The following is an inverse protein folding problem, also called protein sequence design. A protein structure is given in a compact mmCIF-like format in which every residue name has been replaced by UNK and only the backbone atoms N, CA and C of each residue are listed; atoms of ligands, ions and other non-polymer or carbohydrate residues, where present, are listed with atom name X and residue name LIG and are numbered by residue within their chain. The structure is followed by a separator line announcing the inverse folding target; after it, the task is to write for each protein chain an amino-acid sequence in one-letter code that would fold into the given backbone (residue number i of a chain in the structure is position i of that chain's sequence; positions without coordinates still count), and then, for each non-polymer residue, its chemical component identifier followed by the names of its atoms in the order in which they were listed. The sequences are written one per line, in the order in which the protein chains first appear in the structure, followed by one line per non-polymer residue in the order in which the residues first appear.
data_IF_872516218567
#
_entry.id   IF_872516218567
#
_cell.length_a   1.000
_cell.length_b   1.000
_cell.length_c   1.000
_cell.angle_alpha   90.00
_cell.angle_beta   90.00
_cell.angle_gamma   90.00
#
_symmetry.space_group_name_H-M   'P 1'
#
loop_
_entity.id
_entity.type
_entity.pdbx_description
1 polymer ?
#
# COMPACT_ATOMS: atom_id res chain seq x y z
N UNK A 1 -18.96 -8.89 13.02
CA UNK A 1 -18.59 -8.95 11.59
C UNK A 1 -17.42 -9.99 11.45
N UNK A 2 -17.35 -11.16 10.32
CA UNK A 2 -16.42 -12.12 10.70
C UNK A 2 -15.64 -11.87 9.19
N UNK A 3 -14.34 -12.08 10.13
CA UNK A 3 -13.07 -11.32 8.75
C UNK A 3 -12.94 -12.63 8.38
N UNK A 4 -12.16 -12.03 6.60
CA UNK A 4 -11.63 -13.29 6.04
C UNK A 4 -10.26 -14.33 6.41
N UNK A 5 -10.84 -15.36 6.44
CA UNK A 5 -9.67 -16.25 6.77
C UNK A 5 -8.50 -16.42 5.69
N UNK A 6 -7.59 -16.62 5.46
CA UNK A 6 -6.59 -16.35 4.02
C UNK A 6 -6.42 -18.05 3.66
N UNK A 7 -6.57 -18.46 2.56
CA UNK A 7 -6.17 -19.76 2.01
C UNK A 7 -7.58 -20.54 2.35
N UNK A 8 -8.60 -20.20 2.89
CA UNK A 8 -9.58 -20.96 3.39
C UNK A 8 -10.48 -20.33 2.28
N UNK A 9 -11.25 -21.91 1.83
CA UNK A 9 -12.28 -21.98 0.77
C UNK A 9 -13.60 -21.66 1.96
N UNK A 10 -14.57 -20.55 1.51
CA UNK A 10 -15.95 -20.40 2.10
C UNK A 10 -17.19 -20.31 1.33
N UNK A 11 -18.40 -20.91 1.30
CA UNK A 11 -19.35 -20.02 0.54
C UNK A 11 -20.72 -19.45 0.78
N UNK A 12 -20.48 -18.03 0.37
CA UNK A 12 -21.47 -17.11 0.84
C UNK A 12 -22.63 -16.99 0.29
N UNK A 13 -22.94 -17.90 -0.62
CA UNK A 13 -24.16 -18.95 -1.17
C UNK A 13 -24.16 -19.55 -1.67
N UNK A 14 -25.09 -20.51 -1.94
CA UNK A 14 -24.93 -21.55 -2.87
C UNK A 14 -24.75 -21.73 -4.16
N UNK A 15 -23.83 -22.42 -4.43
CA UNK A 15 -23.42 -22.81 -5.75
C UNK A 15 -21.81 -21.38 -6.18
N UNK A 16 -21.68 -20.97 -5.28
CA UNK A 16 -20.58 -19.83 -5.43
C UNK A 16 -19.49 -20.52 -4.36
N UNK A 17 -18.21 -20.60 -4.27
CA UNK A 17 -17.14 -20.35 -3.47
C UNK A 17 -15.99 -19.53 -3.69
N UNK A 18 -15.51 -19.00 -2.64
CA UNK A 18 -14.62 -17.86 -2.64
C UNK A 18 -13.23 -18.02 -1.36
N UNK A 19 -11.70 -18.13 -2.25
CA UNK A 19 -11.12 -18.39 -1.32
C UNK A 19 -10.29 -16.94 -1.44
N UNK A 20 -10.36 -16.22 -0.24
CA UNK A 20 -9.44 -15.13 0.09
C UNK A 20 -7.76 -15.44 -0.01
N UNK A 21 -6.67 -14.41 -0.48
CA UNK A 21 -5.86 -14.90 -1.06
C UNK A 21 -5.10 -13.50 -0.52
N UNK A 22 -4.27 -13.28 0.63
CA UNK A 22 -3.98 -12.43 1.00
C UNK A 22 -2.88 -12.06 0.29
N UNK A 23 -2.84 -10.83 -0.36
CA UNK A 23 -1.59 -10.03 -1.36
C UNK A 23 -1.32 -8.85 -0.95
N UNK A 24 -0.42 -7.82 -1.71
CA UNK A 24 0.61 -6.75 -1.19
C UNK A 24 -0.17 -5.68 -1.91
N UNK A 25 -0.72 -4.63 -0.96
CA UNK A 25 -0.86 -3.30 -1.30
C UNK A 25 -0.81 -2.83 -0.20
N UNK A 26 -0.89 -0.89 -1.02
CA UNK A 26 -0.63 0.27 0.40
C UNK A 26 -1.41 0.01 1.36
N UNK A 27 -2.72 -0.62 1.50
CA UNK A 27 -3.71 -0.88 2.56
C UNK A 27 -3.49 -2.15 2.89
N UNK A 28 -3.14 -2.75 4.62
CA UNK A 28 -2.58 -3.32 5.35
C UNK A 28 -4.12 -4.04 5.22
N UNK A 29 -3.91 -5.72 5.08
CA UNK A 29 -5.24 -6.71 4.93
C UNK A 29 -5.82 -6.37 3.40
N UNK A 30 -5.31 -6.73 2.18
CA UNK A 30 -5.44 -6.55 1.05
C UNK A 30 -5.83 -7.95 0.79
N UNK A 31 -6.76 -8.92 -0.30
CA UNK A 31 -6.96 -9.79 -0.52
C UNK A 31 -7.50 -9.62 -2.32
N UNK A 32 -6.52 -10.79 -2.59
CA UNK A 32 -7.65 -10.77 -4.27
C UNK A 32 -8.70 -12.40 -4.12
N UNK A 33 -9.23 -12.35 -4.65
CA UNK A 33 -10.24 -13.26 -4.85
C UNK A 33 -10.38 -14.13 -5.74
N UNK A 34 -10.11 -15.65 -5.26
CA UNK A 34 -10.32 -16.49 -5.88
C UNK A 34 -11.73 -17.07 -6.23
N UNK A 35 -12.28 -17.10 -7.00
CA UNK A 35 -14.02 -17.12 -7.31
C UNK A 35 -14.26 -18.32 -8.00
N UNK A 36 -15.23 -19.76 -7.58
CA UNK A 36 -15.51 -20.69 -8.42
C UNK A 36 -16.96 -21.11 -8.58
N UNK A 37 -17.57 -20.47 -9.55
CA UNK A 37 -18.70 -20.74 -10.04
C UNK A 37 -19.33 -21.52 -10.83
N UNK A 38 -20.27 -22.28 -11.08
CA UNK A 38 -20.49 -22.80 -12.57
C UNK A 38 -19.38 -23.51 -13.70
N UNK A 39 -18.84 -24.42 -12.58
CA UNK A 39 -17.32 -25.15 -12.53
C UNK A 39 -16.58 -24.11 -13.21
N UNK A 40 -16.33 -22.74 -13.45
CA UNK A 40 -15.49 -22.08 -13.69
C UNK A 40 -14.78 -21.30 -12.74
N UNK A 41 -13.29 -21.16 -13.25
CA UNK A 41 -12.20 -20.39 -11.85
C UNK A 41 -12.38 -18.71 -12.39
N UNK A 42 -12.81 -17.92 -11.62
CA UNK A 42 -11.91 -15.93 -11.66
C UNK A 42 -11.18 -15.84 -10.61
N UNK A 43 -10.40 -15.46 -11.21
CA UNK A 43 -9.41 -14.71 -10.22
C UNK A 43 -9.81 -12.95 -10.51
N UNK A 44 -9.76 -12.32 -9.45
CA UNK A 44 -10.72 -11.28 -8.79
C UNK A 44 -9.31 -10.92 -8.24
N UNK A 45 -8.51 -9.47 -8.84
CA UNK A 45 -7.61 -9.20 -7.96
C UNK A 45 -7.41 -8.27 -7.01
N UNK A 46 -8.48 -7.68 -7.34
CA UNK A 46 -8.93 -5.91 -6.52
C UNK A 46 -7.56 -5.32 -6.94
N UNK A 47 -7.24 -4.43 -6.37
CA UNK A 47 -6.08 -3.73 -6.08
C UNK A 47 -4.62 -4.37 -5.35
N UNK A 48 -3.22 -4.21 -6.04
CA UNK A 48 -2.84 -5.34 -5.75
C UNK A 48 -1.03 -4.07 -5.99
N UNK A 49 0.26 -4.76 -5.60
CA UNK A 49 0.94 -4.72 -6.16
C UNK A 49 2.12 -5.89 -5.69
N UNK A 50 3.92 -5.68 -5.49
CA UNK A 50 4.94 -6.80 -5.27
C UNK A 50 5.54 -6.01 -4.88
N UNK A 51 5.91 -4.95 -4.91
CA UNK A 51 6.82 -4.06 -4.07
C UNK A 51 7.04 -3.59 -2.71
N UNK A 52 5.77 -3.52 -2.31
CA UNK A 52 5.67 -3.72 -0.55
C UNK A 52 6.02 -4.20 -0.39
N UNK A 53 5.96 -4.22 1.68
CA UNK A 53 6.61 -5.51 2.48
C UNK A 53 6.01 -6.66 2.40
N UNK A 54 4.98 -6.55 2.63
CA UNK A 54 4.14 -7.74 1.88
C UNK A 54 4.19 -8.69 0.81
N UNK A 55 4.99 -7.89 -0.09
CA UNK A 55 4.75 -8.05 -1.53
C UNK A 55 6.18 -8.83 -1.51
N UNK A 56 7.43 -9.12 -1.00
CA UNK A 56 8.84 -9.32 -0.44
C UNK A 56 8.79 -10.89 -0.75
N UNK A 57 9.66 -11.37 -1.47
CA UNK A 57 10.16 -12.73 -1.60
C UNK A 57 8.66 -13.65 -1.96
N UNK A 58 8.36 -12.74 -3.44
CA UNK A 58 7.18 -13.55 -4.30
C UNK A 58 6.33 -13.84 -3.72
N UNK A 59 5.67 -13.39 -3.16
CA UNK A 59 4.43 -13.54 -2.43
C UNK A 59 3.62 -13.66 -3.21
N UNK A 60 3.22 -13.45 -3.90
CA UNK A 60 2.15 -13.65 -4.92
C UNK A 60 2.22 -14.68 -5.97
N UNK A 61 3.77 -15.02 -6.29
CA UNK A 61 3.47 -16.43 -6.81
C UNK A 61 3.75 -17.10 -5.93
N UNK A 62 3.74 -17.20 -4.69
CA UNK A 62 3.81 -18.48 -3.66
C UNK A 62 2.50 -18.52 -3.25
N UNK A 63 1.76 -17.40 -3.02
CA UNK A 63 0.03 -18.09 -3.46
C UNK A 63 -0.56 -18.40 -3.67
N UNK A 64 -0.28 -18.20 -5.27
CA UNK A 64 -0.91 -18.10 -6.56
C UNK A 64 -0.51 -19.62 -7.07
N UNK A 65 0.16 -19.67 -6.46
CA UNK A 65 0.63 -21.28 -6.88
C UNK A 65 0.49 -22.26 -5.96
N UNK A 66 0.28 -21.56 -4.75
CA UNK A 66 -0.37 -22.84 -3.95
C UNK A 66 -1.77 -23.20 -3.83
N UNK A 67 -2.49 -21.61 -3.64
CA UNK A 67 -4.01 -21.46 -3.44
C UNK A 67 -5.16 -21.88 -4.76
N UNK A 68 -4.27 -20.97 -6.03
CA UNK A 68 -5.23 -20.90 -7.47
C UNK A 68 -4.79 -22.33 -8.05
N UNK A 69 -6.43 -23.11 -8.70
CA UNK A 69 -5.90 -24.54 -8.99
C UNK A 69 -6.23 -23.50 -10.26
N UNK A 70 -4.92 -24.07 -11.41
CA UNK A 70 -4.86 -23.85 -12.72
C UNK A 70 -6.21 -24.29 -13.58
N UNK A 71 -6.37 -23.99 -15.13
CA UNK A 71 -6.37 -22.72 -15.46
C UNK A 71 -7.26 -21.76 -15.21
N UNK A 72 -6.89 -20.45 -15.28
CA UNK A 72 -8.10 -19.47 -14.72
C UNK A 72 -9.15 -19.32 -16.18
N UNK A 73 -10.14 -19.05 -15.81
CA UNK A 73 -10.81 -19.06 -16.96
C UNK A 73 -11.48 -17.55 -16.92
N UNK A 74 -11.56 -16.71 -16.16
CA UNK A 74 -11.48 -15.19 -16.15
C UNK A 74 -10.72 -15.08 -15.27
N UNK A 75 -9.57 -13.95 -15.76
CA UNK A 75 -8.96 -12.74 -15.01
C UNK A 75 -9.59 -11.56 -15.11
N UNK A 76 -10.00 -11.24 -13.84
CA UNK A 76 -10.50 -9.26 -13.80
C UNK A 76 -9.19 -8.96 -13.21
N UNK A 77 -8.21 -8.37 -13.33
CA UNK A 77 -7.58 -6.81 -13.10
C UNK A 77 -7.25 -6.12 -13.31
N UNK A 78 -7.00 -5.00 -12.08
CA UNK A 78 -6.56 -3.90 -12.07
C UNK A 78 -5.89 -3.40 -12.94
N UNK A 79 -5.70 -2.19 -13.68
CA UNK A 79 -4.80 -1.44 -14.84
C UNK A 79 -4.16 -0.23 -14.13
N UNK A 80 -4.00 -0.01 -13.24
CA UNK A 80 -3.70 1.97 -12.59
C UNK A 80 -2.60 2.41 -12.91
N UNK A 81 -1.46 1.55 -13.28
CA UNK A 81 -0.58 2.08 -13.61
C UNK A 81 -0.07 2.25 -15.13
N UNK A 82 -0.89 1.73 -15.81
CA UNK A 82 -0.46 1.69 -17.22
C UNK A 82 -0.56 2.61 -18.01
N UNK A 83 -1.06 3.92 -17.84
CA UNK A 83 -1.04 5.18 -17.92
C UNK A 83 0.15 6.14 -17.50
N UNK A 84 1.19 5.06 -16.59
CA UNK A 84 1.75 6.34 -15.92
C UNK A 84 3.36 5.28 -15.91
N UNK A 85 3.73 4.75 -16.80
CA UNK A 85 4.72 3.72 -17.03
C UNK A 85 6.18 4.91 -16.73
N UNK A 86 5.88 6.40 -17.15
CA UNK A 86 6.77 7.18 -17.40
C UNK A 86 6.82 8.09 -16.23
N UNK A 87 6.20 7.75 -15.06
CA UNK A 87 6.33 8.45 -13.88
C UNK A 87 7.66 7.46 -12.64
N UNK A 88 7.85 6.26 -13.49
CA UNK A 88 8.67 5.41 -12.85
C UNK A 88 10.18 5.80 -12.74
N UNK A 89 11.02 6.00 -11.45
CA UNK A 89 12.20 6.51 -11.74
C UNK A 89 12.64 7.71 -11.91
N UNK A 90 11.42 8.77 -12.08
CA UNK A 90 11.17 10.07 -11.75
C UNK A 90 10.60 10.69 -10.83
N UNK A 91 9.47 10.13 -10.91
CA UNK A 91 8.12 10.76 -9.75
C UNK A 91 8.42 9.21 -8.62
N UNK A 92 8.66 8.12 -8.96
CA UNK A 92 8.06 7.38 -8.10
C UNK A 92 9.19 6.10 -7.90
N UNK A 93 9.82 5.57 -6.56
CA UNK A 93 10.43 5.20 -6.71
C UNK A 93 9.97 3.46 -6.31
N UNK A 94 10.62 2.97 -6.61
CA UNK A 94 10.45 1.27 -7.50
C UNK A 94 9.97 0.09 -6.34
N UNK A 95 10.50 0.57 -4.81
CA UNK A 95 10.09 -0.20 -3.84
C UNK A 95 10.22 0.49 -2.46
N UNK A 96 9.32 -0.13 -1.90
CA UNK A 96 9.45 0.64 -0.60
C UNK A 96 10.76 0.32 0.18
N UNK A 97 11.32 -0.68 0.05
CA UNK A 97 12.83 -0.64 0.71
C UNK A 97 13.68 0.29 -0.27
N UNK A 98 13.80 0.55 -1.41
CA UNK A 98 14.16 1.75 -1.99
C UNK A 98 13.91 2.98 -0.97
N UNK A 99 12.59 3.35 -1.31
CA UNK A 99 11.83 4.18 -0.26
C UNK A 99 12.57 4.65 1.35
N UNK A 100 12.64 3.86 1.75
CA UNK A 100 13.14 4.14 2.98
C UNK A 100 14.64 4.48 2.62
N UNK A 101 15.69 4.22 2.30
CA UNK A 101 16.89 3.99 1.46
C UNK A 101 17.53 5.60 1.22
N UNK A 102 16.10 5.97 0.71
CA UNK A 102 16.75 7.17 0.07
C UNK A 102 16.02 8.32 0.97
N UNK A 103 14.81 7.87 1.66
CA UNK A 103 14.64 8.52 2.93
C UNK A 103 15.48 8.89 4.08
N UNK A 104 16.39 7.92 4.46
CA UNK A 104 17.56 8.31 5.32
C UNK A 104 18.69 9.40 4.38
N UNK A 105 18.87 9.37 2.89
CA UNK A 105 19.57 9.98 2.42
C UNK A 105 19.34 11.33 2.53
N UNK A 106 17.54 11.35 2.11
CA UNK A 106 17.07 13.17 2.85
C UNK A 106 17.21 13.10 3.90
N UNK A 107 16.72 12.21 4.91
CA UNK A 107 16.66 12.86 6.49
C UNK A 107 17.86 13.50 7.27
N UNK A 108 19.10 13.04 6.59
CA UNK A 108 20.51 13.09 6.98
C UNK A 108 20.65 14.87 6.62
N UNK A 109 20.17 15.34 5.17
CA UNK A 109 20.20 16.68 4.90
C UNK A 109 19.51 17.32 5.49
N UNK A 110 18.70 17.54 6.51
CA UNK A 110 18.31 18.56 7.42
C UNK A 110 17.99 17.85 9.01
N UNK A 111 18.07 18.84 9.86
CA UNK A 111 17.59 18.69 10.76
C UNK A 111 16.02 18.47 10.98
N UNK A 112 15.11 19.40 10.48
CA UNK A 112 13.77 18.89 11.21
C UNK A 112 12.98 18.44 10.07
N UNK A 113 12.71 17.54 9.58
CA UNK A 113 12.14 16.99 8.40
C UNK A 113 10.71 16.46 8.58
N UNK A 114 9.81 16.92 7.84
CA UNK A 114 8.32 16.87 7.82
C UNK A 114 7.67 15.66 6.70
N UNK A 115 7.42 14.88 6.74
CA UNK A 115 6.84 13.46 6.02
C UNK A 115 5.33 13.59 5.82
N UNK A 116 4.93 13.73 4.86
CA UNK A 116 3.60 13.85 4.30
C UNK A 116 3.20 12.72 3.77
N UNK A 117 2.73 11.65 4.66
CA UNK A 117 2.50 10.65 4.20
C UNK A 117 0.67 10.09 4.52
N UNK A 118 0.58 9.27 3.51
CA UNK A 118 -0.94 8.49 3.89
C UNK A 118 -0.63 7.58 5.60
N UNK A 119 -1.58 7.98 6.65
CA UNK A 119 -1.90 7.01 7.62
C UNK A 119 -2.12 5.59 7.55
N UNK A 120 -2.70 5.50 6.39
CA UNK A 120 -2.81 4.00 6.19
C UNK A 120 -1.99 3.53 4.97
N UNK A 121 -0.42 4.09 4.90
CA UNK A 121 0.02 3.35 4.54
C UNK A 121 1.33 2.93 4.83
N UNK A 122 1.47 2.36 5.79
CA UNK A 122 2.06 1.59 6.74
C UNK A 122 3.28 1.08 6.26
N UNK A 123 3.62 0.47 5.18
CA UNK A 123 5.03 -0.13 4.36
C UNK A 123 5.63 1.46 4.40
N UNK A 124 5.51 2.67 3.79
CA UNK A 124 6.45 3.76 3.84
C UNK A 124 6.36 4.16 5.38
N UNK A 125 5.46 4.61 6.40
CA UNK A 125 5.55 4.54 7.38
C UNK A 125 6.80 4.19 8.17
N UNK A 126 6.80 2.47 8.42
CA UNK A 126 7.56 1.74 8.52
C UNK A 126 8.86 1.41 7.98
N UNK A 127 9.07 1.85 6.97
CA UNK A 127 10.52 2.29 5.85
C UNK A 127 10.67 3.40 6.69
N UNK A 128 10.08 4.55 6.75
CA UNK A 128 10.15 5.92 7.79
C UNK A 128 11.03 5.80 9.10
N UNK A 129 10.32 5.14 9.59
CA UNK A 129 10.84 4.87 11.08
C UNK A 129 12.13 3.91 10.99
N UNK A 130 12.47 3.12 10.55
CA UNK A 130 13.59 2.21 10.36
C UNK A 130 14.86 3.03 9.96
N UNK A 131 14.51 4.10 9.09
CA UNK A 131 15.00 4.51 8.74
C UNK A 131 15.42 6.20 8.92
N UNK A 132 15.12 6.63 10.04
CA UNK A 132 15.22 7.45 10.70
C UNK A 132 16.34 7.66 11.40
N UNK A 133 16.84 8.43 11.93
CA UNK A 133 18.98 8.38 11.76
C UNK A 133 18.93 8.80 13.04
N UNK A 134 20.01 7.63 13.73
CA UNK A 134 19.93 7.52 15.23
C UNK A 134 20.16 9.01 16.27
N UNK A 135 20.70 9.76 15.49
CA UNK A 135 20.54 11.20 16.35
C UNK A 135 19.31 11.62 16.32
N UNK A 136 18.26 11.63 15.85
CA UNK A 136 17.18 12.37 15.42
C UNK A 136 15.57 11.29 16.21
N UNK A 137 14.58 12.00 16.52
CA UNK A 137 13.32 11.37 17.08
C UNK A 137 12.90 11.22 15.64
N UNK A 138 12.06 10.13 15.87
CA UNK A 138 10.81 9.57 15.18
C UNK A 138 10.09 10.12 16.01
N UNK A 139 8.98 11.12 15.08
CA UNK A 139 7.57 11.91 16.06
C UNK A 139 6.43 11.63 15.25
N UNK A 140 5.05 11.41 16.16
CA UNK A 140 3.81 11.27 15.14
C UNK A 140 2.98 11.63 16.16
N UNK A 141 1.53 11.68 15.44
CA UNK A 141 0.43 11.51 16.74
C UNK A 141 0.18 10.51 17.43
N UNK A 142 -0.93 10.40 18.15
CA UNK A 142 -1.11 9.63 18.72
C UNK A 142 -2.41 8.80 18.11
N UNK A 143 -2.70 9.11 17.05
CA UNK A 143 -3.34 7.89 16.26
C UNK A 143 -1.97 7.32 15.40
N UNK A 144 -1.97 7.71 14.44
CA UNK A 144 -0.66 7.46 13.92
C UNK A 144 0.18 6.18 14.16
N UNK A 145 0.71 6.82 15.84
CA UNK A 145 1.00 5.79 17.42
C UNK A 145 0.22 4.75 17.17
N UNK A 146 -1.02 4.78 17.43
CA UNK A 146 -2.10 3.52 17.45
C UNK A 146 -2.31 2.77 16.31
N UNK A 147 -1.95 3.19 14.96
CA UNK A 147 -1.90 2.61 13.58
C UNK A 147 -1.17 1.60 13.87
N UNK A 148 0.16 2.20 14.08
CA UNK A 148 1.73 1.52 13.54
C UNK A 148 1.77 0.58 14.64
N UNK A 149 1.06 0.97 16.08
CA UNK A 149 1.17 -0.34 16.99
C UNK A 149 0.63 -1.87 16.82
N UNK A 150 -0.52 -1.37 16.43
CA UNK A 150 -1.65 -2.54 15.87
C UNK A 150 -0.97 -3.28 15.15
N UNK A 151 -0.35 -2.60 13.90
CA UNK A 151 -0.12 -3.21 12.47
C UNK A 151 1.01 -3.85 12.98
N UNK A 152 2.24 -3.69 13.87
CA UNK A 152 3.53 -4.27 14.45
C UNK A 152 2.96 -5.53 14.82
N UNK A 153 2.01 -5.58 15.77
CA UNK A 153 1.17 -6.28 16.90
C UNK A 153 0.74 -7.46 15.80
N UNK A 154 -0.62 -6.94 14.92
CA UNK A 154 -0.75 -7.83 14.03
C UNK A 154 -0.05 -8.88 12.98
N UNK A 155 0.93 -8.19 12.61
CA UNK A 155 1.89 -9.19 11.74
C UNK A 155 3.12 -9.84 12.50
N UNK A 156 3.19 -9.34 13.31
CA UNK A 156 3.73 -10.38 14.12
C UNK A 156 3.17 -11.74 14.37
N UNK A 157 1.93 -11.73 14.66
CA UNK A 157 1.20 -12.71 14.83
C UNK A 157 1.00 -13.59 13.20
N UNK A 158 0.96 -12.68 12.42
CA UNK A 158 0.71 -13.15 10.98
C UNK A 158 2.07 -13.80 10.29
N UNK A 159 3.20 -14.04 10.79
CA UNK A 159 4.62 -14.55 10.44
C UNK A 159 5.90 -13.27 10.45
N UNK A 160 7.00 -13.91 10.00
CA UNK A 160 8.22 -13.10 10.30
C UNK A 160 8.30 -11.67 9.40
N UNK A 161 7.78 -10.45 9.53
CA UNK A 161 7.66 -9.22 9.23
C UNK A 161 8.99 -8.63 9.68
N UNK A 162 10.68 -8.65 9.67
CA UNK A 162 11.21 -7.74 10.35
C UNK A 162 11.01 -6.33 10.29
N UNK A 163 10.65 -6.34 9.23
CA UNK A 163 10.10 -4.36 9.34
C UNK A 163 8.90 -3.85 9.72
N UNK A 164 8.17 -5.12 9.96
CA UNK A 164 6.92 -4.37 10.90
C UNK A 164 7.37 -4.92 12.30
N UNK A 165 8.65 -5.04 13.10
CA UNK A 165 9.47 -4.79 14.20
C UNK A 165 9.73 -3.43 14.72
N UNK A 166 9.99 -2.99 16.16
CA UNK A 166 10.44 -2.39 16.49
C UNK A 166 12.25 -1.99 16.33
N UNK A 167 12.43 -1.46 15.80
CA UNK A 167 13.60 -0.53 15.47
C UNK A 167 14.41 -0.61 16.47
N UNK A 168 15.64 -1.51 16.58
CA UNK A 168 16.69 -1.36 18.01
C UNK A 168 16.98 -0.02 17.65
N UNK A 169 17.16 0.94 16.64
CA UNK A 169 17.62 2.25 16.97
C UNK A 169 16.22 3.35 17.72
N UNK A 170 15.55 2.96 17.43
CA UNK A 170 14.33 3.52 17.71
C UNK A 170 13.21 3.18 18.45
N UNK A 171 13.97 2.39 19.59
CA UNK A 171 13.09 1.57 20.80
C UNK A 171 11.62 2.06 21.20
N UNK A 172 12.18 3.48 21.09
CA UNK A 172 10.82 4.84 21.33
C UNK A 172 10.42 5.99 20.81
N UNK A 173 9.23 5.26 20.47
CA UNK A 173 8.28 6.48 19.30
C UNK A 173 8.11 7.79 20.21
N UNK A 174 8.27 8.85 19.34
CA UNK A 174 7.91 10.11 20.48
C UNK A 174 6.34 10.08 19.48
N UNK A 175 5.66 10.86 20.60
CA UNK A 175 3.79 11.37 20.20
C UNK A 175 4.01 12.39 20.70
N UNK A 176 3.08 13.55 19.51
CA UNK A 176 2.82 14.93 20.41
C UNK A 176 1.61 14.34 21.00
N UNK A 177 1.30 16.16 22.42
CA UNK A 177 1.20 16.36 23.24
C UNK A 177 1.24 15.11 24.68
N UNK A 178 0.32 15.38 25.79
CA UNK A 178 0.88 14.96 26.82
C UNK A 178 -0.23 13.66 26.96
N UNK A 179 1.08 12.81 27.57
CA UNK A 179 0.10 11.17 27.94
C UNK A 179 -0.60 11.46 28.37
N UNK A 180 -2.34 10.63 28.18
CA UNK A 180 -3.29 10.62 28.68
C UNK A 180 -4.13 9.05 28.88
N UNK A 181 -5.19 9.13 29.59
CA UNK A 181 -5.97 7.72 29.27
C UNK A 181 -5.79 6.71 28.07
N UNK A 182 -5.87 7.55 27.01
CA UNK A 182 -5.62 6.71 26.01
C UNK A 182 -4.29 6.42 25.46
N UNK A 183 -3.23 6.25 25.85
CA UNK A 183 -1.65 6.10 26.00
C UNK A 183 -1.60 4.52 26.40
N UNK A 184 -2.63 4.55 27.77
CA UNK A 184 -2.52 3.08 28.33
C UNK A 184 -2.84 1.97 27.23
N UNK A 185 -3.75 2.44 26.43
CA UNK A 185 -3.46 1.10 25.35
C UNK A 185 -2.63 0.59 24.71
N UNK A 186 -1.58 2.09 24.26
CA UNK A 186 -0.32 1.64 23.64
C UNK A 186 0.36 1.37 24.42
N UNK A 187 0.72 1.36 25.69
CA UNK A 187 1.97 1.03 26.76
C UNK A 187 1.47 -0.99 26.59
N UNK A 188 0.08 -1.13 26.92
CA UNK A 188 -0.28 -2.85 26.97
C UNK A 188 -0.26 -3.44 25.86
N UNK A 189 -0.11 -2.65 24.46
CA UNK A 189 0.55 -3.50 23.17
C UNK A 189 1.81 -3.52 23.79
N UNK A 190 2.55 -2.81 23.84
CA UNK A 190 3.98 -2.83 23.32
C UNK A 190 4.54 -3.48 24.53
N UNK A 191 4.39 -3.45 25.73
CA UNK A 191 4.75 -4.52 26.37
C UNK A 191 4.34 -6.08 26.12
N UNK A 192 3.48 -6.26 25.54
CA UNK A 192 3.21 -7.48 25.32
C UNK A 192 3.54 -8.15 24.16
N UNK A 193 4.28 -7.59 23.53
CA UNK A 193 5.22 -7.70 21.98
C UNK A 193 6.36 -8.29 21.97
N UNK A 194 7.18 -9.30 21.62
CA UNK A 194 7.90 -10.10 22.37
C UNK A 194 9.38 -9.26 21.91
N UNK A 195 9.38 -8.20 21.11
CA UNK A 195 10.27 -6.84 21.08
C UNK A 195 9.13 -5.64 21.35
N UNK A 196 9.62 -5.38 22.50
CA UNK A 196 8.57 -3.97 23.12
C UNK A 196 8.95 -2.60 22.42
N UNK A 197 7.90 -1.79 22.51
CA UNK A 197 7.56 -0.85 21.81
C UNK A 197 7.59 0.67 22.91
N UNK A 198 8.05 1.40 22.95
CA UNK A 198 7.53 2.16 23.98
C UNK A 198 7.10 3.29 23.24
N UNK A 199 6.26 4.59 24.23
CA UNK A 199 5.73 5.13 23.76
C UNK A 199 5.65 6.92 24.66
N UNK A 200 6.73 7.99 24.20
CA UNK A 200 6.80 9.22 25.12
C UNK A 200 6.48 10.18 24.28
N UNK A 201 5.98 11.03 25.24
CA UNK A 201 6.25 12.52 24.77
C UNK A 201 7.65 13.43 24.12
N UNK A 202 7.45 14.07 23.56
CA UNK A 202 8.61 14.59 23.00
C UNK A 202 8.14 16.08 23.46
N UNK A 203 9.23 16.97 23.96
CA UNK A 203 9.13 18.30 24.49
C UNK A 203 10.13 18.90 23.26
N UNK A 204 9.70 20.62 23.30
CA UNK A 204 10.17 21.38 22.27
C UNK A 204 11.31 21.23 22.23
N UNK A 205 12.49 21.59 23.26
CA UNK A 205 13.66 21.48 23.92
C UNK A 205 14.77 20.43 22.89
N UNK A 206 13.82 18.87 23.35
CA UNK A 206 14.50 17.89 22.67
C UNK A 206 14.13 17.72 21.08
N UNK A 207 12.74 18.42 20.26
CA UNK A 207 12.95 18.27 19.00
C UNK A 207 13.84 19.73 18.81
N UNK A 208 14.40 20.60 19.33
CA UNK A 208 15.30 21.58 19.08
C UNK A 208 16.79 20.92 19.06
N UNK A 209 17.17 20.49 20.15
CA UNK A 209 18.62 19.35 20.37
C UNK A 209 19.09 18.71 19.33
N UNK A 210 17.53 17.76 19.43
CA UNK A 210 18.46 16.54 18.42
C UNK A 210 17.49 16.39 16.96
N UNK A 211 16.50 17.35 16.68
CA UNK A 211 15.98 17.28 15.26
C UNK A 211 14.51 15.96 15.48
N UNK A 212 14.32 15.91 14.35
CA UNK A 212 13.20 14.85 13.78
C UNK A 212 12.85 14.62 12.33
N UNK A 213 12.05 13.46 12.80
CA UNK A 213 11.42 12.79 11.56
C UNK A 213 10.09 12.83 11.81
N UNK A 214 8.86 13.84 11.49
CA UNK A 214 7.68 14.32 11.87
C UNK A 214 6.62 13.70 10.66
N UNK A 215 5.98 12.16 11.04
CA UNK A 215 4.74 12.23 10.57
C UNK A 215 3.65 13.42 10.39
N UNK A 216 3.65 13.95 9.44
CA UNK A 216 2.71 14.95 9.61
C UNK A 216 1.37 14.79 8.96
N UNK A 217 0.84 15.61 9.67
CA UNK A 217 -1.11 15.24 8.65
C UNK A 217 -1.40 16.51 8.39
N UNK A 218 -2.18 16.63 7.32
CA UNK A 218 -3.40 17.55 6.80
C UNK A 218 -3.88 18.37 7.94
N UNK A 219 -4.35 19.23 8.17
CA UNK A 219 -5.35 19.71 9.23
C UNK A 219 -6.94 20.16 7.94
N UNK A 220 -7.63 19.19 8.43
CA UNK A 220 -9.16 19.47 7.88
C UNK A 220 -9.80 20.63 8.53
N UNK A 221 -9.54 20.88 9.52
CA UNK A 221 -10.49 22.07 10.41
C UNK A 221 -9.51 23.03 10.40
N UNK A 222 -9.10 23.86 9.43
CA UNK A 222 -8.15 24.80 9.09
C UNK A 222 -8.84 26.76 10.11
N UNK A 223 -10.02 26.50 10.10
CA UNK A 223 -10.76 27.56 10.58
C UNK A 223 -10.87 27.64 11.93
N UNK A 224 -10.76 26.36 12.92
CA UNK A 224 -10.76 26.10 14.00
C UNK A 224 -9.59 25.96 15.13
N UNK A 225 -9.15 25.85 14.47
CA UNK A 225 -7.53 25.87 14.82
C UNK A 225 -6.34 25.42 13.99
N UNK A 226 -5.07 26.28 14.85
CA UNK A 226 -3.88 25.49 13.69
C UNK A 226 -3.49 24.34 14.32
N UNK A 227 -2.83 23.12 13.88
CA UNK A 227 -2.48 21.81 14.07
C UNK A 227 -1.15 21.82 14.58
N UNK A 228 -0.85 21.34 15.13
CA UNK A 228 0.55 21.11 15.91
C UNK A 228 1.37 20.94 14.75
N UNK A 229 1.00 19.92 13.87
CA UNK A 229 2.11 19.73 12.61
C UNK A 229 2.36 21.08 11.73
N UNK A 230 1.05 21.73 11.25
CA UNK A 230 1.51 23.59 10.65
C UNK A 230 2.52 24.67 11.81
N UNK A 231 2.12 24.64 13.25
CA UNK A 231 2.52 25.21 14.42
C UNK A 231 4.39 24.70 14.41
N UNK A 232 4.75 23.68 14.36
CA UNK A 232 5.86 22.73 14.38
C UNK A 232 6.71 23.46 12.66
N UNK A 233 6.15 23.06 11.64
CA UNK A 233 6.13 23.27 10.48
C UNK A 233 6.62 25.08 10.44
N UNK A 234 6.00 25.84 10.92
CA UNK A 234 6.57 27.29 10.68
C UNK A 234 7.19 27.65 11.66
N UNK A 235 7.73 26.96 12.64
CA UNK A 235 8.42 27.32 13.87
C UNK A 235 9.82 26.85 13.21
N UNK A 236 10.37 25.69 12.10
CA UNK A 236 11.11 25.10 11.98
C UNK A 236 11.88 24.66 10.91
N UNK A 237 10.92 25.53 9.98
CA UNK A 237 11.21 24.88 8.67
C UNK A 237 12.28 25.96 8.02
N UNK A 238 12.31 26.91 8.41
CA UNK A 238 13.36 27.89 7.78
C UNK A 238 14.76 28.14 9.10
N UNK A 239 14.90 27.04 10.05
CA UNK A 239 15.77 27.16 10.72
C UNK A 239 16.67 26.15 10.20
N UNK A 240 16.47 24.68 9.34
CA UNK A 240 16.87 23.92 8.75
C UNK A 240 15.54 22.93 8.40
N UNK A 241 14.74 22.70 7.18
CA UNK A 241 13.37 22.11 7.43
C UNK A 241 12.91 21.75 6.35
N UNK A 242 12.91 20.78 6.47
CA UNK A 242 12.07 19.88 4.57
C UNK A 242 11.33 19.65 5.11
N UNK A 243 10.26 19.12 3.33
CA UNK A 243 8.76 18.67 3.59
C UNK A 243 9.66 17.75 2.57
N UNK A 244 9.00 16.14 2.90
CA UNK A 244 9.06 15.64 1.76
C UNK A 244 7.18 14.79 1.90
N UNK A 245 7.58 14.96 0.32
CA UNK A 245 5.73 14.34 0.52
C UNK A 245 5.61 13.07 -0.29
N UNK A 246 5.35 12.18 0.47
CA UNK A 246 5.20 10.63 -0.08
C UNK A 246 3.56 10.13 0.01
N UNK A 247 2.71 11.13 -1.12
CA UNK A 247 1.92 10.45 -1.62
C UNK A 247 1.39 10.85 -3.28
N UNK A 248 0.35 9.99 -3.86
CA UNK A 248 -0.13 10.63 -4.80
C UNK A 248 0.20 12.28 -5.60
N UNK A 249 1.03 12.33 -6.83
CA UNK A 249 1.76 13.76 -6.99
C UNK A 249 0.07 14.48 -7.48
N UNK A 250 -0.88 13.78 -8.13
CA UNK A 250 -2.17 14.31 -8.18
C UNK A 250 -3.11 15.35 -7.06
N UNK A 251 -2.56 14.76 -6.68
CA UNK A 251 -3.01 15.82 -5.03
C UNK A 251 -2.60 17.15 -5.14
N UNK A 252 -1.65 17.26 -5.41
CA UNK A 252 -1.11 19.11 -5.48
C UNK A 252 -0.87 19.52 -7.01
N UNK A 253 -2.23 18.97 -8.13
CA UNK A 253 -2.41 19.39 -9.70
C UNK A 253 -3.88 19.81 -9.42
N UNK A 254 -4.10 21.25 -10.40
CA UNK A 254 -5.05 21.23 -10.54
C UNK A 254 -6.71 20.14 -10.37
N UNK A 255 -6.71 19.10 -10.92
CA UNK A 255 -7.83 18.53 -11.49
C UNK A 255 -8.13 18.01 -10.11
N UNK A 256 -7.15 17.33 -9.43
CA UNK A 256 -7.45 17.00 -8.12
C UNK A 256 -6.75 17.46 -6.55
N UNK A 257 -6.69 18.29 -6.50
CA UNK A 257 -5.57 19.81 -5.41
C UNK A 257 -6.63 19.48 -4.27
N UNK A 258 -5.79 19.28 -3.73
CA UNK A 258 -6.42 18.57 -1.99
C UNK A 258 -5.81 20.13 -1.25
N UNK A 259 -6.74 21.11 -0.91
CA UNK A 259 -6.43 22.39 -0.66
C UNK A 259 -5.59 22.15 0.89
N UNK A 260 -5.88 21.21 1.53
CA UNK A 260 -5.25 21.20 3.14
C UNK A 260 -3.96 20.70 3.35
N UNK A 261 -3.80 19.67 1.96
CA UNK A 261 -2.06 19.14 1.89
C UNK A 261 -1.35 20.60 1.27
N UNK A 262 -1.69 21.43 0.08
CA UNK A 262 -1.59 22.67 -0.23
C UNK A 262 -0.95 23.55 0.83
N UNK A 263 -1.98 23.85 1.45
CA UNK A 263 -2.23 24.50 3.00
C UNK A 263 -0.69 24.15 3.77
N UNK A 264 -0.89 22.79 3.91
CA UNK A 264 -0.03 21.70 4.93
C UNK A 264 1.78 22.45 3.82
N UNK A 265 2.12 22.87 2.68
CA UNK A 265 2.97 22.73 2.20
C UNK A 265 2.90 24.55 2.02
N UNK A 266 2.09 24.86 1.44
CA UNK A 266 1.95 26.75 1.65
C UNK A 266 3.13 27.28 1.10
N UNK A 267 3.53 26.57 0.03
CA UNK A 267 4.18 26.81 -1.61
C UNK A 267 5.77 26.59 -0.89
N UNK A 268 5.93 26.10 -0.10
CA UNK A 268 7.21 26.09 0.25
C UNK A 268 8.22 25.40 -0.50
N UNK A 269 9.36 24.87 -0.95
CA UNK A 269 9.84 23.61 -1.54
C UNK A 269 9.76 22.37 -0.64
N UNK A 270 9.62 21.32 -1.63
CA UNK A 270 9.17 19.86 -1.10
C UNK A 270 10.06 18.88 -1.94
N UNK A 271 10.42 17.72 -1.32
CA UNK A 271 10.99 16.51 -2.06
C UNK A 271 9.89 14.88 -2.01
N UNK A 272 9.69 15.17 -3.56
CA UNK A 272 8.38 14.19 -3.69
C UNK A 272 9.43 12.27 -3.17
N UNK A 273 8.77 11.58 -2.59
CA UNK A 273 8.94 10.39 -2.49
C UNK A 273 7.98 9.53 -1.77
N UNK A 274 7.46 8.32 -3.17
CA UNK A 274 6.48 7.78 -3.66
C UNK A 274 6.74 6.82 -3.96
N UNK A 275 5.93 5.86 -3.18
CA UNK A 275 6.09 4.30 -4.28
C UNK A 275 4.49 4.05 -4.27
N UNK A 276 4.20 3.58 -5.33
CA UNK A 276 3.10 3.34 -5.89
C UNK A 276 2.38 2.11 -5.36
N UNK A 277 1.21 2.27 -4.92
CA UNK A 277 0.46 1.01 -4.40
C UNK A 277 -0.55 -0.11 -4.95
N UNK A 278 -0.19 0.71 -6.59
CA UNK A 278 -0.45 -0.55 -7.48
C UNK A 278 0.20 -1.08 -8.46
N UNK A 279 0.01 -1.89 -9.07
CA UNK A 279 0.87 -3.37 -9.57
C UNK A 279 1.79 -2.55 -11.11
N UNK A 280 2.86 -2.51 -11.20
CA UNK A 280 3.42 -1.67 -12.51
C UNK A 280 3.25 -2.85 -13.72
N UNK A 281 3.55 -2.73 -14.69
CA UNK A 281 3.00 -3.97 -15.89
C UNK A 281 3.80 -5.41 -15.90
N UNK A 282 4.93 -5.04 -15.62
CA UNK A 282 5.74 -6.58 -15.41
C UNK A 282 5.20 -6.97 -14.00
N UNK A 283 4.85 -7.11 -12.89
CA UNK A 283 3.59 -7.15 -12.09
C UNK A 283 2.73 -8.26 -12.63
N UNK A 284 1.86 -7.73 -13.89
CA UNK A 284 0.61 -7.71 -14.44
C UNK A 284 0.54 -8.98 -15.31
N UNK A 285 2.26 -8.74 -16.05
CA UNK A 285 2.63 -9.76 -17.18
C UNK A 285 3.22 -10.75 -16.33
N UNK A 286 3.70 -11.05 -15.37
CA UNK A 286 4.01 -12.01 -13.87
C UNK A 286 2.72 -13.11 -13.50
N UNK A 287 1.87 -11.76 -13.44
CA UNK A 287 0.76 -13.04 -12.74
C UNK A 287 -0.13 -13.16 -14.36
N UNK A 288 -0.02 -13.08 -15.80
CA UNK A 288 -0.66 -13.61 -16.50
C UNK A 288 -0.22 -14.76 -17.06
N UNK A 289 1.48 -14.75 -16.80
CA UNK A 289 2.16 -16.03 -17.14
C UNK A 289 1.91 -16.91 -16.17
N UNK A 290 1.88 -16.93 -14.55
CA UNK A 290 1.28 -17.11 -13.55
C UNK A 290 0.18 -18.24 -13.82
N UNK A 291 -0.99 -17.55 -13.78
CA UNK A 291 -2.39 -17.98 -14.22
C UNK A 291 -2.76 -18.44 -15.37
N UNK A 292 -2.27 -17.77 -16.42
CA UNK A 292 -2.64 -18.55 -17.93
C UNK A 292 -4.37 -18.35 -18.01
N UNK A 293 -4.74 -17.34 -18.18
CA UNK A 293 -6.24 -16.51 -18.18
C UNK A 293 -6.63 -17.22 -19.54
N UNK A 294 -8.24 -17.84 -19.49
CA UNK A 294 -8.38 -17.79 -21.08
C UNK A 294 -8.83 -16.41 -21.34
N UNK A 295 -9.52 -15.75 -20.30
CA UNK A 295 -10.60 -14.27 -20.98
C UNK A 295 -9.86 -13.41 -19.65
N UNK A 296 -9.50 -12.23 -19.85
CA UNK A 296 -8.56 -10.93 -19.08
C UNK A 296 -9.58 -9.99 -19.71
N UNK A 297 -10.26 -9.67 -18.07
CA UNK A 297 -10.96 -8.20 -17.78
C UNK A 297 -10.21 -7.10 -17.01
N UNK A 298 -9.95 -6.23 -18.01
CA UNK A 298 -9.29 -4.76 -17.21
C UNK A 298 -10.34 -4.25 -16.82
N UNK A 299 -9.83 -4.13 -15.29
CA UNK A 299 -10.81 -3.24 -14.43
C UNK A 299 -9.72 -1.81 -13.45
N UNK A 300 -10.23 -0.77 -12.75
CA UNK A 300 -9.66 -0.04 -12.08
C UNK A 300 -8.51 0.55 -12.90
N UNK A 301 -8.69 1.29 -14.33
CA UNK A 301 -8.11 2.10 -14.94
C UNK A 301 -8.65 3.09 -16.03
N UNK A 302 -7.97 4.19 -16.10
CA UNK A 302 -8.83 4.95 -16.99
C UNK A 302 -8.28 4.60 -18.55
N UNK A 303 -7.46 3.58 -18.94
CA UNK A 303 -6.74 3.18 -19.75
C UNK A 303 -6.82 1.98 -20.27
N UNK A 304 -7.91 1.18 -20.11
CA UNK A 304 -8.33 -0.16 -20.72
C UNK A 304 -7.52 -0.83 -21.68
N UNK A 305 -8.04 0.39 -22.73
CA UNK A 305 -7.42 -0.50 -24.13
C UNK A 305 -5.73 -0.32 -23.72
N UNK A 306 -5.15 0.28 -22.92
CA UNK A 306 -3.56 -0.09 -22.81
C UNK A 306 -3.06 -1.46 -22.55
N UNK A 307 -3.88 -2.48 -22.47
CA UNK A 307 -3.95 -4.11 -22.07
C UNK A 307 -4.10 -4.70 -23.93
N UNK A 308 -4.20 -4.01 -24.71
CA UNK A 308 -4.52 -4.22 -26.17
C UNK A 308 -2.78 -3.30 -26.86
N UNK A 309 -2.34 -2.81 -26.41
CA UNK A 309 -0.61 -2.15 -26.71
C UNK A 309 0.46 -2.50 -26.14
N UNK A 310 0.38 -2.70 -25.05
CA UNK A 310 1.49 -2.63 -24.12
C UNK A 310 2.12 -3.91 -24.41
N UNK A 311 3.12 -4.09 -24.71
CA UNK A 311 3.77 -4.71 -25.25
C UNK A 311 4.67 -5.90 -24.37
N UNK A 312 4.20 -6.36 -23.22
CA UNK A 312 4.46 -7.08 -21.90
C UNK A 312 3.38 -8.40 -22.40
N UNK A 313 2.16 -7.82 -23.01
CA UNK A 313 0.81 -8.12 -22.66
C UNK A 313 0.64 -8.71 -24.08
N UNK A 314 1.39 -8.46 -24.90
CA UNK A 314 1.37 -9.25 -26.37
C UNK A 314 0.89 -10.34 -26.65
N UNK A 315 1.45 -11.65 -25.93
CA UNK A 315 0.74 -12.84 -26.02
C UNK A 315 -0.62 -13.38 -25.42
N UNK A 316 -0.98 -12.30 -24.60
CA UNK A 316 -2.21 -11.98 -24.29
C UNK A 316 -3.60 -11.34 -25.20
N UNK A 317 -2.99 -10.51 -26.06
CA UNK A 317 -3.94 -9.35 -26.37
C UNK A 317 -5.54 -9.76 -27.03
N UNK A 318 -5.25 -10.90 -27.75
CA UNK A 318 -6.43 -11.76 -28.29
C UNK A 318 -7.19 -12.65 -27.19
N UNK A 319 -7.16 -12.32 -26.15
CA UNK A 319 -7.70 -12.78 -24.44
C UNK A 319 -8.62 -11.68 -23.78
N UNK A 320 -7.65 -10.54 -23.88
CA UNK A 320 -8.37 -9.24 -23.11
C UNK A 320 -9.46 -8.55 -24.08
N UNK A 321 -10.75 -8.46 -22.99
CA UNK A 321 -11.82 -8.35 -23.13
C UNK A 321 -11.97 -6.68 -22.23
N UNK A 322 -11.99 -5.55 -22.90
CA UNK A 322 -12.58 -4.05 -22.60
C UNK A 322 -13.97 -4.77 -22.38
N UNK A 323 -14.36 -4.06 -21.32
CA UNK A 323 -15.92 -3.91 -20.98
C UNK A 323 -15.75 -2.26 -20.25
N UNK A 324 -17.71 -1.99 -20.48
CA UNK A 324 -17.77 -0.39 -20.27
C UNK A 324 -18.43 -0.83 -18.57
N UNK A 325 -19.06 0.29 -18.24
CA UNK A 325 -20.06 0.06 -16.92
C UNK A 325 -21.10 -0.17 -17.56
N UNK A 326 -21.88 -1.08 -16.70
CA UNK A 326 -23.05 -1.48 -16.98
C UNK A 326 -23.01 -2.90 -18.01
N UNK A 327 -21.95 -3.14 -18.67
CA UNK A 327 -21.98 -4.14 -19.76
C UNK A 327 -21.94 -5.55 -18.61
N UNK A 328 -23.03 -6.59 -18.87
CA UNK A 328 -22.95 -8.26 -18.58
C UNK A 328 -21.42 -8.66 -19.33
N UNK A 329 -21.15 -9.19 -18.61
CA UNK A 329 -20.59 -10.72 -19.09
C UNK A 329 -21.04 -11.64 -18.57
N UNK A 330 -21.03 -13.09 -19.59
CA UNK A 330 -21.76 -13.95 -19.69
C UNK A 330 -20.71 -15.62 -19.51
N UNK A 331 -20.61 -16.28 -18.42
CA UNK A 331 -19.66 -17.33 -18.43
C UNK A 331 -20.39 -18.74 -19.15
N UNK A 332 -21.04 -18.74 -19.77
CA UNK A 332 -21.71 -19.24 -20.52
C UNK A 332 -20.63 -19.54 -22.03
N UNK A 333 -20.75 -19.02 -22.67
CA UNK A 333 -19.76 -18.90 -23.73
C UNK A 333 -18.09 -19.34 -23.63
N UNK A 334 -17.80 -19.74 -22.34
CA UNK A 334 -16.44 -20.24 -21.91
C UNK A 334 -16.81 -21.68 -22.02
N UNK A 335 -18.16 -22.25 -21.34
CA UNK A 335 -18.68 -23.55 -21.28
C UNK A 335 -17.63 -24.73 -22.74
N UNK A 336 -16.92 -25.32 -22.95
CA UNK A 336 -16.00 -25.99 -23.40
C UNK A 336 -17.05 -26.45 -25.56
N UNK A 337 -16.66 -26.21 -25.90
CA UNK A 337 -16.50 -27.25 -27.46
C UNK A 337 -15.65 -28.48 -26.68
N UNK A 338 -16.51 -29.23 -26.09
CA UNK A 338 -16.39 -30.87 -25.89
C UNK A 338 -17.71 -31.44 -25.85
N UNK A 339 -18.11 -31.49 -27.41
CA UNK A 339 -18.39 -32.69 -28.10
C UNK A 339 -18.15 -32.61 -29.50
N UNK A 340 -17.88 -34.23 -30.14
CA UNK A 340 -17.39 -34.17 -31.62
C UNK A 340 -16.08 -34.79 -31.80
N UNK A 341 -15.88 -35.87 -30.97
CA UNK A 341 -15.16 -36.93 -31.08
C UNK A 341 -16.69 -37.80 -32.17
N UNK A 342 -16.29 -37.78 -33.58
CA UNK A 342 -17.64 -38.29 -34.25
C UNK A 342 -17.21 -39.82 -34.28
N UNK A 343 -18.50 -40.71 -33.88
CA UNK A 343 -18.72 -41.87 -34.69
C UNK A 343 -18.52 -42.12 -36.10
N UNK A 344 -17.17 -42.63 -36.02
CA UNK A 344 -17.40 -43.87 -37.31
C UNK A 344 -16.47 -45.11 -37.13
N UNK A 345 -16.68 -46.29 -37.05
CA UNK A 345 -18.36 -46.92 -37.90
C UNK A 345 -17.82 -48.35 -37.77
#
# INVERSE_FOLDING_TARGET
MRTYEAGKWFMPVPGIQVLPLYVDHSALDSYMFCIKVCGKTILFTGDFREHGIVGQRGRLERVLKKYVPGPVDVLITEGTMLGRTGEVGDVLVKSERELGREAKKLFQKHKYNFVLVSSTNLDSIMEFYHNTPENMHFVCDLYQARIMITAMRDMDAKGSFPEYQPSKQHPVVRVLGKPDSRWAKLRKIGDSMEKPLWFRSITEEELKEDGFVLLARKNTCPQDYISPFEALRDKFFDKDGQIIYSMWQGYLEEKYADGDLLRFIGGRPYKSLHTSGHAYVETIAGLFKLVNPKIIIPMHTEHPNDFLSVPEFAPYHDRVQVLRDGVRFSLDGLLEKTSGRNGVG
#
